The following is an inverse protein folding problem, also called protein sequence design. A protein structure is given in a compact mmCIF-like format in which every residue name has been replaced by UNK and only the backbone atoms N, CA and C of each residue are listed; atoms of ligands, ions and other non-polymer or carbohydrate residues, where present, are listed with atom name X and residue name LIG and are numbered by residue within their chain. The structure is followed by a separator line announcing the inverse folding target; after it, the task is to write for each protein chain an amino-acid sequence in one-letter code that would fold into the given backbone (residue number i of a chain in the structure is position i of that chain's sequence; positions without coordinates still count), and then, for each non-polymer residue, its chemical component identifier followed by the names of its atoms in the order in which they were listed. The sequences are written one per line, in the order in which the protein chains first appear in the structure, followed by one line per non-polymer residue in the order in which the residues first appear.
data_IF_570048891786
#
_entry.id   IF_570048891786
#
_cell.length_a   1.000
_cell.length_b   1.000
_cell.length_c   1.000
_cell.angle_alpha   90.00
_cell.angle_beta   90.00
_cell.angle_gamma   90.00
#
_symmetry.space_group_name_H-M   'P 1'
#
loop_
_entity.id
_entity.type
_entity.pdbx_description
1 polymer ?
#
# COMPACT_ATOMS: atom_id res chain seq x y z
N UNK A 1 23.26 -37.22 13.02
CA UNK A 1 23.76 -36.12 12.10
C UNK A 1 22.97 -36.21 11.00
N UNK A 2 22.57 -36.72 9.72
CA UNK A 2 21.96 -35.98 8.62
C UNK A 2 20.83 -35.39 8.88
N UNK A 3 19.52 -36.24 9.95
CA UNK A 3 18.11 -36.08 9.94
C UNK A 3 18.40 -34.34 10.91
N UNK A 4 19.16 -34.22 11.81
CA UNK A 4 19.27 -32.94 12.39
C UNK A 4 19.95 -31.76 11.37
N UNK A 5 20.68 -32.16 10.60
CA UNK A 5 21.32 -31.24 9.71
C UNK A 5 20.05 -30.31 8.55
N UNK A 6 19.64 -31.24 8.15
CA UNK A 6 18.13 -31.21 6.94
C UNK A 6 17.02 -30.38 7.95
N UNK A 7 16.74 -30.91 9.35
CA UNK A 7 16.22 -30.16 10.18
C UNK A 7 16.58 -28.73 10.53
N UNK A 8 17.53 -28.35 11.01
CA UNK A 8 18.43 -26.99 10.98
C UNK A 8 18.11 -26.52 9.15
N UNK A 9 18.50 -26.87 8.38
CA UNK A 9 18.63 -26.40 7.25
C UNK A 9 16.90 -25.64 6.91
N UNK A 10 16.26 -26.58 7.16
CA UNK A 10 14.67 -26.33 6.65
C UNK A 10 13.94 -25.33 7.47
N UNK A 11 14.54 -25.37 8.92
CA UNK A 11 14.10 -24.56 9.81
C UNK A 11 14.60 -22.72 9.25
N UNK A 12 15.99 -22.46 9.38
CA UNK A 12 16.41 -21.69 8.43
C UNK A 12 15.83 -21.13 7.22
N UNK A 13 15.31 -22.10 6.09
CA UNK A 13 14.41 -21.93 4.84
C UNK A 13 13.32 -21.08 5.47
N UNK A 14 12.74 -21.36 6.19
CA UNK A 14 11.23 -21.14 6.40
C UNK A 14 11.62 -19.72 7.44
N UNK A 15 12.94 -18.97 8.09
CA UNK A 15 13.17 -18.02 8.64
C UNK A 15 13.43 -17.13 7.61
N UNK A 16 14.50 -17.66 6.27
CA UNK A 16 14.82 -16.67 5.44
C UNK A 16 13.48 -16.52 4.52
N UNK A 17 12.38 -17.30 4.16
CA UNK A 17 11.43 -17.04 3.55
C UNK A 17 10.69 -16.18 4.28
N UNK A 18 10.53 -15.81 5.53
CA UNK A 18 9.68 -14.82 5.82
C UNK A 18 10.32 -13.33 6.11
N UNK A 19 11.97 -13.57 5.94
CA UNK A 19 12.83 -12.21 5.48
C UNK A 19 13.13 -11.59 4.25
N UNK A 20 12.61 -12.49 3.28
CA UNK A 20 12.49 -12.27 1.75
C UNK A 20 11.13 -11.49 1.56
N UNK A 21 9.95 -12.13 2.18
CA UNK A 21 8.36 -11.49 1.99
C UNK A 21 8.80 -10.07 2.87
N UNK A 22 9.21 -10.49 4.14
CA UNK A 22 9.29 -8.63 5.04
C UNK A 22 9.64 -8.01 3.64
N UNK A 23 10.84 -7.95 3.09
CA UNK A 23 11.69 -7.09 2.45
C UNK A 23 10.98 -6.70 1.11
N UNK A 24 9.77 -7.77 0.83
CA UNK A 24 8.84 -7.29 -0.26
C UNK A 24 8.23 -6.36 0.01
N UNK A 25 7.21 -6.54 0.90
CA UNK A 25 5.90 -6.29 1.58
C UNK A 25 5.74 -5.36 2.75
N UNK A 26 6.87 -4.70 3.18
CA UNK A 26 7.16 -4.06 5.05
C UNK A 26 7.92 -2.92 4.16
N UNK A 27 6.91 -2.15 3.69
CA UNK A 27 7.20 -0.76 2.13
C UNK A 27 6.47 0.03 2.91
N UNK A 28 6.44 1.06 2.73
CA UNK A 28 5.59 2.51 2.93
C UNK A 28 4.21 2.39 1.76
N UNK A 29 3.13 2.43 2.04
CA UNK A 29 2.08 2.04 1.31
C UNK A 29 2.23 2.81 -0.22
N UNK A 30 2.58 4.10 -0.06
CA UNK A 30 2.45 4.46 -1.31
C UNK A 30 3.55 4.44 -2.07
N UNK A 31 4.80 3.45 -2.25
CA UNK A 31 6.07 3.47 -2.60
C UNK A 31 5.77 1.75 -3.57
N UNK A 32 4.27 1.24 -3.91
CA UNK A 32 4.18 0.51 -4.90
C UNK A 32 4.60 -0.79 -4.82
N UNK A 33 4.59 -1.74 -5.77
CA UNK A 33 4.46 -3.05 -5.44
C UNK A 33 6.08 -3.52 -5.94
N UNK A 34 6.31 -4.21 -5.00
CA UNK A 34 8.07 -5.14 -5.60
C UNK A 34 8.65 -5.29 -6.62
N UNK A 35 7.56 -5.89 -7.64
CA UNK A 35 7.57 -6.58 -8.59
C UNK A 35 7.68 -4.87 -9.74
N UNK A 36 6.93 -4.02 -9.46
CA UNK A 36 7.27 -2.86 -10.30
C UNK A 36 8.54 -2.35 -10.24
N UNK A 37 9.44 -2.30 -9.45
CA UNK A 37 10.67 -1.54 -9.37
C UNK A 37 11.55 -2.62 -10.30
N UNK A 38 11.26 -3.81 -10.79
CA UNK A 38 12.29 -4.93 -11.08
C UNK A 38 12.13 -4.75 -12.51
N UNK A 39 10.69 -4.97 -13.10
CA UNK A 39 10.26 -4.35 -14.36
C UNK A 39 11.16 -3.47 -15.16
N UNK A 40 10.93 -2.04 -14.89
CA UNK A 40 11.98 -1.51 -15.21
C UNK A 40 13.23 -1.47 -14.60
N UNK A 41 14.24 -1.41 -15.43
CA UNK A 41 15.38 -1.58 -15.47
C UNK A 41 16.13 -0.37 -14.64
N UNK A 42 15.99 0.85 -14.43
CA UNK A 42 16.09 2.12 -13.95
C UNK A 42 15.08 2.87 -13.74
N UNK A 43 15.05 4.19 -12.84
CA UNK A 43 14.27 5.34 -12.47
C UNK A 43 14.12 5.68 -13.93
N UNK A 44 14.48 6.31 -15.00
CA UNK A 44 14.07 6.98 -16.07
C UNK A 44 13.25 6.36 -16.83
N UNK A 45 13.22 5.02 -17.07
CA UNK A 45 12.17 4.46 -17.76
C UNK A 45 10.77 3.29 -16.99
N UNK A 46 10.76 3.94 -15.50
CA UNK A 46 9.77 3.69 -14.37
C UNK A 46 8.63 4.46 -14.40
N UNK A 47 7.59 4.36 -14.63
CA UNK A 47 6.30 5.16 -14.28
C UNK A 47 5.88 5.36 -13.33
N UNK A 48 6.76 5.69 -12.40
CA UNK A 48 7.45 7.04 -10.99
C UNK A 48 7.82 8.00 -11.64
N UNK A 49 8.86 7.86 -12.21
CA UNK A 49 9.46 8.69 -12.74
C UNK A 49 8.89 9.22 -14.34
N UNK A 50 7.93 8.67 -14.64
CA UNK A 50 6.89 9.44 -15.81
C UNK A 50 6.16 10.08 -14.70
N UNK A 51 5.05 9.92 -13.84
CA UNK A 51 3.80 10.74 -13.08
C UNK A 51 4.79 12.21 -12.67
N UNK A 52 6.22 11.73 -12.33
CA UNK A 52 6.63 12.44 -11.05
C UNK A 52 7.10 14.06 -12.78
N UNK A 53 7.47 13.46 -13.79
CA UNK A 53 7.69 14.79 -15.36
C UNK A 53 6.27 15.18 -15.06
N UNK A 54 5.43 14.37 -15.23
CA UNK A 54 3.85 14.56 -15.58
C UNK A 54 3.35 16.05 -14.92
N UNK A 55 3.92 15.58 -13.72
CA UNK A 55 3.60 16.34 -12.34
C UNK A 55 4.01 17.80 -12.63
N UNK A 56 5.65 17.56 -12.79
CA UNK A 56 6.41 18.95 -13.09
C UNK A 56 6.10 19.91 -14.37
N UNK A 57 5.68 19.21 -15.11
CA UNK A 57 5.58 19.80 -16.20
C UNK A 57 4.15 20.52 -16.11
N UNK A 58 2.86 20.15 -14.89
CA UNK A 58 1.87 20.67 -14.84
C UNK A 58 1.97 21.56 -13.97
N UNK A 59 2.85 21.67 -12.85
CA UNK A 59 3.46 22.63 -12.02
C UNK A 59 3.84 24.05 -12.89
N UNK A 60 4.59 23.90 -14.01
CA UNK A 60 4.54 24.98 -14.68
C UNK A 60 3.43 25.80 -15.11
N UNK A 61 2.57 25.16 -15.62
CA UNK A 61 1.52 26.46 -15.82
C UNK A 61 0.35 26.64 -14.27
N UNK A 62 0.81 26.32 -12.91
CA UNK A 62 0.74 26.85 -11.96
C UNK A 62 1.70 28.18 -11.67
N UNK A 63 2.98 27.93 -12.16
CA UNK A 63 3.86 28.71 -11.87
C UNK A 63 3.51 30.32 -12.65
N UNK A 64 3.24 29.70 -14.01
CA UNK A 64 2.59 30.90 -15.04
C UNK A 64 1.45 31.66 -14.00
N UNK A 65 0.65 31.03 -13.98
CA UNK A 65 -0.75 31.35 -13.58
C UNK A 65 -0.54 32.18 -12.01
N UNK A 66 0.17 31.87 -11.52
CA UNK A 66 0.41 32.51 -10.09
C UNK A 66 1.70 33.42 -9.99
N UNK A 67 2.40 33.55 -10.92
CA UNK A 67 3.39 34.92 -11.52
C UNK A 67 2.62 35.77 -12.12
N UNK A 68 1.69 35.47 -12.96
CA UNK A 68 0.59 36.66 -13.61
C UNK A 68 -0.24 37.46 -12.40
N UNK A 69 -0.76 36.08 -11.27
CA UNK A 69 -1.76 37.37 -10.18
C UNK A 69 -0.53 37.76 -9.67
N UNK A 70 0.67 37.19 -9.52
CA UNK A 70 0.96 37.78 -7.77
C UNK A 70 2.43 38.70 -7.71
N UNK A 71 2.82 39.02 -9.27
CA UNK A 71 3.87 39.71 -9.83
C UNK A 71 3.54 41.15 -10.49
N UNK A 72 4.44 41.69 -10.74
CA UNK A 72 4.77 43.14 -11.37
C UNK A 72 5.72 43.42 -11.69
N UNK A 73 6.64 43.19 -12.74
CA UNK A 73 7.41 43.59 -13.13
C UNK A 73 8.83 42.62 -12.52
N UNK A 74 8.39 41.08 -12.12
CA UNK A 74 8.84 40.28 -11.46
C UNK A 74 9.47 40.13 -10.37
N UNK A 75 8.58 41.09 -10.01
CA UNK A 75 8.40 41.60 -8.13
C UNK A 75 6.78 41.23 -7.23
N UNK A 76 7.08 40.45 -6.17
CA UNK A 76 5.61 40.91 -5.42
C UNK A 76 5.23 41.94 -5.28
N UNK A 77 3.76 42.04 -5.91
CA UNK A 77 3.00 43.18 -6.08
C UNK A 77 2.20 43.40 -4.90
N UNK A 78 2.47 43.82 -3.22
CA UNK A 78 1.35 43.81 -2.51
C UNK A 78 0.18 44.97 -2.60
N UNK A 79 0.26 46.06 -3.65
CA UNK A 79 -0.96 46.61 -3.74
C UNK A 79 -1.93 46.41 -4.98
N UNK A 80 -2.10 45.51 -5.50
CA UNK A 80 -2.54 45.03 -6.78
C UNK A 80 -3.87 44.59 -6.36
N UNK A 81 -5.14 45.60 -6.96
CA UNK A 81 -6.44 44.81 -6.33
C UNK A 81 -6.76 43.16 -6.38
N UNK A 82 -6.52 42.05 -5.55
CA UNK A 82 -7.03 41.00 -5.34
C UNK A 82 -7.95 40.41 -5.39
N UNK A 83 -9.12 41.61 -5.10
CA UNK A 83 -10.43 41.24 -5.21
C UNK A 83 -11.26 42.33 -4.55
N UNK A 84 -12.27 42.49 -5.23
CA UNK A 84 -13.45 43.16 -5.24
C UNK A 84 -14.73 42.32 -4.68
N UNK A 85 -15.67 43.43 -3.67
CA UNK A 85 -16.55 42.69 -2.90
C UNK A 85 -17.77 44.20 -3.17
N UNK A 86 -18.80 43.80 -2.76
CA UNK A 86 -19.94 44.83 -2.41
C UNK A 86 -19.75 44.59 -0.81
N UNK A 87 -19.90 45.54 -0.11
CA UNK A 87 -20.25 45.71 1.71
C UNK A 87 -21.60 46.74 1.75
N UNK A 88 -22.17 46.41 2.05
CA UNK A 88 -23.50 47.62 2.54
C UNK A 88 -23.65 48.45 1.11
N UNK A 89 -24.10 47.62 0.30
CA UNK A 89 -24.20 48.29 -1.45
C UNK A 89 -23.27 49.13 -1.72
N UNK A 90 -22.17 49.23 -1.55
CA UNK A 90 -20.89 50.28 -2.08
C UNK A 90 -19.87 49.02 -2.46
N UNK A 91 -19.09 49.33 -3.53
CA UNK A 91 -18.15 48.11 -4.08
C UNK A 91 -17.19 48.76 -3.38
N UNK A 92 -16.10 47.69 -2.99
CA UNK A 92 -15.15 48.03 -2.02
C UNK A 92 -14.00 47.09 -2.45
N UNK A 93 -12.87 47.77 -2.59
CA UNK A 93 -11.65 46.83 -3.75
C UNK A 93 -10.59 46.67 -2.66
N UNK A 94 -10.39 45.55 -2.26
CA UNK A 94 -9.04 44.85 -1.12
C UNK A 94 -7.95 44.13 -2.42
N UNK A 95 -6.70 44.91 -1.40
CA UNK A 95 -5.42 45.05 -1.82
C UNK A 95 -4.89 43.62 -1.53
N UNK A 96 -3.93 42.64 -2.05
CA UNK A 96 -3.42 41.83 -1.62
C UNK A 96 -3.13 42.30 0.02
N UNK A 97 -2.25 43.14 0.45
CA UNK A 97 -1.91 43.56 1.52
C UNK A 97 -2.04 43.46 2.76
N UNK A 98 -4.16 44.28 2.00
CA UNK A 98 -4.81 44.42 3.01
C UNK A 98 -5.68 42.86 3.72
N UNK A 99 -5.58 42.05 2.72
CA UNK A 99 -5.96 40.70 2.75
C UNK A 99 -5.23 39.66 3.94
N UNK A 100 -3.98 40.13 3.59
CA UNK A 100 -2.92 39.38 4.75
C UNK A 100 -3.01 40.17 5.49
N UNK A 101 -3.19 41.19 6.19
CA UNK A 101 -3.31 42.43 7.43
C UNK A 101 -4.69 41.53 8.19
N UNK A 102 -5.27 41.02 7.56
CA UNK A 102 -6.70 41.01 7.73
C UNK A 102 -7.06 38.86 8.35
N UNK A 103 -6.18 38.69 7.44
CA UNK A 103 -6.14 36.99 7.67
C UNK A 103 -5.29 37.16 9.07
N UNK A 104 -3.98 37.54 9.27
CA UNK A 104 -3.12 37.88 10.29
C UNK A 104 -3.84 37.94 11.27
N UNK A 105 -5.09 39.31 11.60
CA UNK A 105 -5.67 39.60 12.52
C UNK A 105 -6.79 38.02 13.32
N UNK A 106 -6.97 37.24 11.80
CA UNK A 106 -7.73 36.26 12.68
C UNK A 106 -6.95 35.05 13.05
N UNK A 107 -5.15 35.17 13.24
CA UNK A 107 -4.67 34.06 13.74
C UNK A 107 -3.96 33.42 12.27
N UNK A 108 -4.18 33.92 11.40
CA UNK A 108 -3.79 32.81 10.16
C UNK A 108 -2.01 33.50 9.67
N UNK A 109 -1.02 32.94 9.68
CA UNK A 109 0.39 32.80 9.33
C UNK A 109 0.82 31.84 8.82
N UNK A 110 1.90 31.96 8.37
CA UNK A 110 3.07 30.99 7.39
C UNK A 110 3.84 30.26 8.14
N UNK A 111 4.27 29.43 8.06
CA UNK A 111 5.06 28.02 8.84
C UNK A 111 6.27 28.52 7.91
N UNK A 112 7.52 28.08 8.22
CA UNK A 112 8.78 28.01 7.77
C UNK A 112 8.81 26.84 6.61
N UNK A 113 7.65 26.31 6.36
CA UNK A 113 7.56 25.40 4.21
C UNK A 113 6.83 26.24 4.00
N UNK A 114 6.23 27.53 4.24
CA UNK A 114 5.21 28.45 3.23
C UNK A 114 3.96 28.03 3.66
N UNK A 115 3.49 26.93 4.68
CA UNK A 115 2.28 26.66 4.14
C UNK A 115 1.45 27.53 5.25
N UNK A 116 -0.26 27.70 5.37
CA UNK A 116 -1.07 28.27 6.07
C UNK A 116 -1.72 27.54 6.83
N UNK A 117 -1.08 27.99 8.39
CA UNK A 117 -1.61 27.47 9.57
C UNK A 117 -2.27 28.43 10.29
N UNK A 118 -3.53 28.02 10.96
CA UNK A 118 -4.21 28.72 12.08
C UNK A 118 -4.27 28.79 13.25
N UNK A 119 -4.69 29.33 14.28
CA UNK A 119 -4.27 29.27 16.08
C UNK A 119 -3.38 30.35 16.26
N UNK A 120 -2.94 30.84 15.53
CA UNK A 120 -2.04 32.40 15.79
C UNK A 120 -2.74 32.95 16.98
N UNK A 121 -2.43 34.13 16.95
CA UNK A 121 -2.75 35.15 18.33
C UNK A 121 -3.77 36.08 16.93
N UNK A 122 -5.23 35.76 17.72
CA UNK A 122 -5.99 36.51 16.84
C UNK A 122 -7.02 37.86 17.87
N UNK A 123 -7.15 38.60 16.80
CA UNK A 123 -7.80 39.91 17.63
C UNK A 123 -9.05 40.20 17.36
N UNK A 124 -9.52 39.07 15.70
CA UNK A 124 -10.96 39.01 15.65
C UNK A 124 -11.41 37.77 15.66
N UNK A 125 -12.37 37.26 16.02
CA UNK A 125 -12.85 35.63 16.03
C UNK A 125 -13.81 35.59 14.88
N UNK A 126 -13.71 33.75 14.62
CA UNK A 126 -13.85 33.30 13.55
C UNK A 126 -15.61 33.39 13.60
N UNK A 127 -16.31 33.57 14.55
CA UNK A 127 -17.75 33.90 15.14
C UNK A 127 -17.84 35.64 14.59
N UNK A 128 -17.22 36.19 15.32
CA UNK A 128 -17.63 37.91 14.64
C UNK A 128 -17.52 38.67 13.38
N UNK A 129 -16.03 37.22 13.02
CA UNK A 129 -15.82 37.72 11.05
C UNK A 129 -17.31 36.93 10.55
N UNK A 130 -17.80 36.04 10.74
CA UNK A 130 -18.78 35.71 10.34
C UNK A 130 -20.37 36.19 10.28
N UNK A 131 -20.59 37.08 11.54
CA UNK A 131 -21.32 37.88 12.22
C UNK A 131 -21.33 39.23 11.16
N UNK A 132 -20.23 40.22 11.77
CA UNK A 132 -20.09 41.14 11.67
C UNK A 132 -19.76 41.75 9.99
N UNK A 133 -18.69 40.43 9.04
CA UNK A 133 -17.76 41.08 8.16
C UNK A 133 -18.26 40.07 7.05
N UNK A 134 -19.64 39.97 6.64
CA UNK A 134 -20.11 39.61 5.38
C UNK A 134 -19.29 40.60 4.63
N UNK A 135 -19.63 39.78 3.17
CA UNK A 135 -19.32 40.52 1.74
C UNK A 135 -19.82 39.76 0.82
N UNK A 136 -20.26 40.53 -0.30
CA UNK A 136 -20.42 39.47 -1.84
C UNK A 136 -19.72 40.08 -2.49
N UNK A 137 -18.76 38.50 -2.59
CA UNK A 137 -17.41 39.07 -3.74
C UNK A 137 -17.97 38.91 -5.25
N UNK A 138 -17.19 40.08 -5.85
CA UNK A 138 -17.77 40.29 -7.52
C UNK A 138 -16.42 39.64 -8.32
N UNK A 139 -15.48 40.09 -7.83
CA UNK A 139 -13.97 39.67 -8.42
C UNK A 139 -12.80 38.93 -7.63
N UNK A 140 -12.25 37.95 -8.24
CA UNK A 140 -11.00 37.64 -7.78
C UNK A 140 -10.00 37.18 -8.71
N UNK A 141 -8.68 37.97 -8.57
CA UNK A 141 -7.41 37.68 -9.18
C UNK A 141 -7.24 36.35 -9.74
N UNK A 142 -7.64 35.18 -9.10
CA UNK A 142 -7.32 33.78 -9.27
C UNK A 142 -8.36 33.12 -10.05
N UNK A 143 -9.47 33.84 -10.10
CA UNK A 143 -10.59 33.93 -11.12
C UNK A 143 -11.64 34.99 -11.64
N UNK A 144 -10.95 35.11 -12.65
CA UNK A 144 -11.08 36.99 -13.29
C UNK A 144 -12.15 36.35 -14.20
N UNK A 145 -12.93 34.95 -14.83
CA UNK A 145 -14.04 34.85 -15.62
C UNK A 145 -15.02 34.66 -14.47
N UNK A 146 -15.30 34.45 -13.39
CA UNK A 146 -16.24 34.50 -12.56
C UNK A 146 -17.72 35.40 -12.83
N UNK A 147 -18.67 34.79 -13.20
CA UNK A 147 -20.24 35.57 -13.41
C UNK A 147 -21.06 35.13 -11.98
N UNK A 148 -21.76 36.05 -11.35
CA UNK A 148 -22.55 35.73 -10.54
C UNK A 148 -23.97 35.92 -11.14
N UNK A 149 -24.19 33.91 -10.54
CA UNK A 149 -25.56 33.56 -11.81
C UNK A 149 -26.82 33.79 -10.47
N UNK A 150 -26.67 34.17 -9.55
CA UNK A 150 -27.61 34.44 -8.09
C UNK A 150 -27.18 35.65 -6.99
N UNK A 151 -28.10 36.29 -6.57
CA UNK A 151 -28.01 36.84 -5.44
C UNK A 151 -26.66 37.06 -4.18
N UNK A 152 -27.31 35.08 -3.71
CA UNK A 152 -26.46 34.32 -2.73
C UNK A 152 -24.96 33.83 -3.17
N UNK A 153 -24.58 33.58 -4.82
CA UNK A 153 -23.35 33.77 -5.55
C UNK A 153 -22.79 34.66 -5.29
N UNK A 154 -21.46 33.96 -4.05
CA UNK A 154 -20.16 34.86 -3.67
C UNK A 154 -20.10 35.32 -2.66
N UNK A 155 -21.19 34.87 -1.77
CA UNK A 155 -21.71 35.80 -0.28
C UNK A 155 -20.79 34.80 0.44
N UNK A 156 -19.70 35.62 0.90
CA UNK A 156 -18.45 34.90 2.01
C UNK A 156 -18.07 36.18 3.09
N UNK A 157 -17.64 35.68 4.24
CA UNK A 157 -16.84 36.68 5.27
C UNK A 157 -15.63 36.95 4.66
N UNK A 158 -15.63 37.96 4.83
CA UNK A 158 -13.82 39.01 4.60
C UNK A 158 -12.63 37.99 5.25
N UNK A 159 -13.23 37.53 6.18
CA UNK A 159 -12.29 36.01 6.83
C UNK A 159 -11.61 35.47 5.67
N UNK A 160 -12.98 34.48 5.41
CA UNK A 160 -12.93 33.77 4.30
C UNK A 160 -12.02 34.03 3.06
N UNK A 161 -12.35 34.99 2.15
CA UNK A 161 -11.78 35.95 0.85
C UNK A 161 -10.55 35.97 1.79
N UNK A 162 -10.08 36.44 2.87
CA UNK A 162 -8.58 36.62 3.15
C UNK A 162 -8.03 35.37 3.39
N UNK A 163 -8.68 34.24 4.07
CA UNK A 163 -7.83 32.73 3.93
C UNK A 163 -7.60 32.66 2.31
N UNK A 164 -8.56 32.64 1.78
CA UNK A 164 -8.23 31.87 0.02
C UNK A 164 -7.42 32.92 -0.24
N UNK A 165 -6.98 33.91 -0.14
CA UNK A 165 -6.10 34.77 -0.76
C UNK A 165 -4.75 34.04 -0.12
N UNK A 166 -4.39 33.90 1.07
CA UNK A 166 -3.25 32.79 1.64
C UNK A 166 -3.36 31.73 1.00
N UNK A 167 -3.77 31.27 0.57
CA UNK A 167 -3.88 29.44 0.43
C UNK A 167 -3.02 29.95 -1.24
N UNK A 168 -3.85 30.69 -2.16
CA UNK A 168 -3.13 31.02 -3.33
C UNK A 168 -1.84 31.59 -3.31
N UNK A 169 -1.38 32.38 -2.03
CA UNK A 169 -0.21 32.91 -2.00
C UNK A 169 0.62 32.03 -1.06
N UNK A 170 0.30 31.22 -0.54
CA UNK A 170 0.87 29.75 -0.17
C UNK A 170 1.79 28.61 -1.14
N UNK A 171 0.51 28.65 -2.27
CA UNK A 171 1.04 28.26 -3.70
C UNK A 171 2.24 28.63 -4.56
N UNK A 172 1.66 30.13 -3.99
CA UNK A 172 2.85 30.72 -5.01
C UNK A 172 3.74 30.81 -4.64
N UNK A 173 4.52 31.14 -2.96
CA UNK A 173 5.42 30.71 -2.59
C UNK A 173 6.37 29.24 -2.60
N UNK A 174 5.38 28.29 -2.72
CA UNK A 174 6.03 27.01 -2.63
C UNK A 174 6.59 26.87 -4.13
N UNK A 175 5.67 26.91 -5.32
CA UNK A 175 6.01 27.00 -6.73
C UNK A 175 7.10 27.66 -7.05
N UNK A 176 7.65 29.11 -6.44
CA UNK A 176 8.51 30.01 -6.58
C UNK A 176 9.11 29.42 -6.31
N UNK A 177 9.86 28.78 -4.77
CA UNK A 177 10.62 28.08 -3.99
C UNK A 177 10.59 27.17 -4.90
N UNK A 178 10.39 25.93 -5.49
CA UNK A 178 10.72 24.79 -6.36
C UNK A 178 11.69 25.24 -7.46
N UNK A 179 10.79 26.51 -8.55
CA UNK A 179 11.53 27.17 -10.02
C UNK A 179 12.66 27.60 -9.17
N UNK A 180 12.62 28.55 -8.77
CA UNK A 180 13.74 30.16 -8.23
C UNK A 180 14.85 29.51 -7.93
N UNK A 181 14.87 28.67 -6.65
CA UNK A 181 15.69 28.56 -5.93
C UNK A 181 16.86 27.42 -6.52
N UNK A 182 17.96 26.46 -5.79
CA UNK A 182 18.94 26.24 -6.58
C UNK A 182 18.47 25.27 -7.89
N UNK A 183 19.34 25.75 -9.04
CA UNK A 183 18.74 25.11 -9.83
C UNK A 183 18.62 23.45 -9.82
N UNK A 184 17.59 22.66 -10.54
CA UNK A 184 17.34 21.63 -10.22
C UNK A 184 17.66 20.88 -11.48
N UNK A 185 17.21 19.56 -11.75
CA UNK A 185 17.65 18.55 -12.69
C UNK A 185 16.48 18.94 -13.88
N UNK A 186 15.35 19.44 -13.69
CA UNK A 186 13.98 19.86 -14.25
C UNK A 186 14.13 21.63 -15.05
N UNK A 187 14.61 22.00 -15.89
CA UNK A 187 14.11 22.98 -17.09
C UNK A 187 13.52 23.14 -18.55
N UNK A 188 12.72 24.52 -18.12
CA UNK A 188 11.56 24.74 -18.85
C UNK A 188 11.99 26.03 -19.00
N UNK A 189 11.78 26.33 -20.19
CA UNK A 189 11.44 27.46 -20.86
C UNK A 189 9.80 27.65 -21.93
N UNK A 190 9.06 29.09 -21.69
CA UNK A 190 7.68 29.46 -22.41
C UNK A 190 7.87 30.62 -22.53
N UNK A 191 7.39 30.99 -24.22
CA UNK A 191 8.35 31.90 -24.63
C UNK A 191 6.78 32.44 -25.34
N UNK A 192 5.83 33.69 -24.76
CA UNK A 192 4.46 33.73 -26.00
C UNK A 192 5.36 35.18 -27.05
N UNK A 193 4.73 35.59 -28.06
CA UNK A 193 4.90 36.07 -28.50
C UNK A 193 4.20 37.14 -29.71
N UNK A 194 3.77 38.29 -29.10
CA UNK A 194 2.35 39.41 -29.89
C UNK A 194 3.12 38.99 -31.26
N UNK A 195 1.81 39.23 -31.90
CA UNK A 195 1.64 39.87 -33.39
C UNK A 195 2.68 41.24 -33.75
N UNK A 196 2.66 41.69 -32.49
CA UNK A 196 3.56 42.84 -32.25
C UNK A 196 5.12 42.90 -32.42
N UNK A 197 5.50 41.74 -32.04
CA UNK A 197 7.03 41.79 -31.26
C UNK A 197 7.03 41.99 -30.35
N UNK A 198 6.20 41.88 -28.96
CA UNK A 198 6.52 41.53 -27.88
C UNK A 198 6.23 40.00 -27.30
N UNK A 199 7.43 40.03 -26.19
CA UNK A 199 7.89 38.77 -25.84
C UNK A 199 7.74 38.68 -24.33
N UNK A 200 6.99 37.44 -23.81
CA UNK A 200 7.02 37.70 -22.07
C UNK A 200 7.66 35.80 -22.07
N UNK A 201 8.49 35.68 -21.26
CA UNK A 201 9.07 34.27 -21.31
C UNK A 201 9.17 33.94 -19.82
N UNK A 202 8.70 32.81 -19.76
CA UNK A 202 8.55 32.52 -18.54
C UNK A 202 9.97 31.49 -18.59
N UNK A 203 10.86 31.22 -17.30
CA UNK A 203 11.70 30.07 -17.62
C UNK A 203 12.35 30.42 -16.12
N UNK A 204 12.85 28.87 -15.59
CA UNK A 204 13.62 28.39 -14.60
C UNK A 204 15.31 28.90 -14.65
N UNK A 205 15.50 28.73 -15.87
CA UNK A 205 16.42 28.42 -16.03
C UNK A 205 17.33 29.62 -17.14
N UNK A 206 17.45 30.66 -17.36
CA UNK A 206 17.56 32.08 -18.34
C UNK A 206 18.93 32.06 -18.98
N UNK A 207 19.73 31.40 -18.68
CA UNK A 207 20.99 31.15 -19.42
C UNK A 207 20.81 29.64 -20.47
N UNK A 208 19.88 28.65 -20.30
CA UNK A 208 19.90 27.66 -21.07
C UNK A 208 18.79 28.08 -22.44
N UNK A 209 19.21 27.81 -23.66
CA UNK A 209 18.15 28.05 -24.71
C UNK A 209 17.64 27.03 -24.96
N UNK A 210 16.27 27.07 -25.78
CA UNK A 210 15.24 25.71 -25.94
C UNK A 210 15.78 24.72 -26.45
N UNK A 211 17.01 24.92 -27.64
CA UNK A 211 17.50 23.39 -28.14
C UNK A 211 18.60 23.07 -26.84
N UNK A 212 18.95 23.62 -25.72
CA UNK A 212 20.13 23.08 -24.78
C UNK A 212 18.89 22.46 -24.08
N UNK A 213 17.81 22.62 -23.72
CA UNK A 213 16.65 22.18 -22.92
C UNK A 213 16.33 21.07 -23.40
N UNK A 214 16.30 20.91 -24.97
CA UNK A 214 15.83 19.54 -25.69
C UNK A 214 16.58 18.64 -25.77
N UNK A 215 17.87 18.97 -25.69
CA UNK A 215 19.06 18.00 -25.97
C UNK A 215 19.58 17.42 -24.27
N UNK A 216 18.12 17.61 -23.49
CA UNK A 216 18.59 17.37 -22.19
C UNK A 216 17.94 15.52 -22.22
N UNK A 217 18.11 14.68 -21.86
CA UNK A 217 18.05 12.99 -21.61
C UNK A 217 16.42 12.58 -21.74
N UNK A 218 15.62 13.74 -20.84
CA UNK A 218 14.01 13.51 -21.17
C UNK A 218 13.48 14.77 -21.88
N UNK A 219 12.77 14.85 -22.83
CA UNK A 219 12.36 16.52 -23.23
C UNK A 219 11.04 16.44 -23.60
N UNK A 220 10.22 17.52 -24.00
CA UNK A 220 9.26 17.79 -24.78
C UNK A 220 9.46 18.94 -25.26
N UNK A 221 8.72 19.69 -26.50
CA UNK A 221 8.47 20.26 -26.87
C UNK A 221 7.51 20.83 -28.14
N UNK A 222 6.77 22.48 -27.94
CA UNK A 222 5.91 22.00 -29.19
C UNK A 222 5.86 23.75 -29.72
N UNK A 223 5.20 24.07 -30.62
CA UNK A 223 5.50 25.11 -31.26
C UNK A 223 3.69 25.45 -32.07
N UNK A 224 3.00 26.46 -31.42
CA UNK A 224 1.51 27.42 -31.98
C UNK A 224 1.81 27.06 -33.62
N UNK A 225 2.86 27.13 -34.36
CA UNK A 225 2.49 26.82 -35.88
C UNK A 225 2.13 25.25 -36.24
N UNK A 226 2.57 24.31 -35.39
CA UNK A 226 3.33 23.18 -36.29
C UNK A 226 1.96 22.33 -35.00
N UNK A 227 1.44 22.60 -34.05
CA UNK A 227 0.70 21.61 -32.87
C UNK A 227 1.32 20.46 -32.82
N UNK A 228 1.98 20.02 -33.14
CA UNK A 228 2.81 18.82 -33.09
C UNK A 228 4.04 18.74 -31.31
N UNK A 229 3.63 17.69 -30.80
CA UNK A 229 4.70 17.83 -29.66
C UNK A 229 5.81 16.93 -30.01
N UNK A 230 6.76 17.52 -30.29
CA UNK A 230 8.14 16.61 -30.29
C UNK A 230 8.50 16.53 -28.79
N UNK A 231 8.49 14.64 -28.53
CA UNK A 231 9.10 14.66 -27.58
C UNK A 231 9.76 13.12 -27.58
N UNK A 232 10.46 13.05 -26.61
CA UNK A 232 11.07 11.20 -25.96
C UNK A 232 10.50 11.06 -24.91
N UNK A 233 9.20 11.59 -24.28
CA UNK A 233 8.45 11.20 -22.84
C UNK A 233 7.63 10.01 -22.99
N UNK A 234 7.14 9.09 -22.57
CA UNK A 234 5.99 8.06 -22.62
C UNK A 234 5.07 9.08 -22.56
N UNK A 235 4.92 9.35 -21.23
CA UNK A 235 3.63 10.32 -21.23
C UNK A 235 3.44 11.58 -21.27
N UNK A 236 2.51 12.65 -21.19
CA UNK A 236 2.54 13.94 -20.80
C UNK A 236 1.15 14.80 -20.78
N UNK A 237 1.32 15.78 -19.66
CA UNK A 237 -0.32 15.66 -20.12
C UNK A 237 -1.71 16.25 -21.24
N UNK A 238 -2.19 15.25 -20.90
CA UNK A 238 -3.31 15.68 -22.42
C UNK A 238 -3.65 16.77 -23.07
N UNK A 239 -3.43 17.87 -22.52
CA UNK A 239 -4.14 19.07 -22.33
C UNK A 239 -3.24 19.98 -22.26
N UNK A 240 -2.10 19.86 -22.57
CA UNK A 240 -1.00 20.59 -22.52
C UNK A 240 -0.97 21.97 -23.84
N UNK A 241 -1.46 21.54 -24.84
CA UNK A 241 -1.73 22.67 -25.54
C UNK A 241 -2.67 23.28 -25.18
N UNK A 242 -3.87 22.99 -25.03
CA UNK A 242 -4.59 24.21 -24.31
C UNK A 242 -4.63 24.82 -22.90
N UNK A 243 -3.71 24.46 -22.17
CA UNK A 243 -3.18 24.58 -20.95
C UNK A 243 -2.33 25.88 -21.32
N UNK A 244 -1.36 25.51 -22.52
CA UNK A 244 -0.59 26.59 -23.18
C UNK A 244 -1.28 27.71 -24.30
N UNK A 245 -2.43 27.39 -24.35
CA UNK A 245 -3.19 28.34 -25.46
C UNK A 245 -3.80 29.46 -23.90
N UNK A 246 -4.57 28.80 -22.76
CA UNK A 246 -5.27 29.00 -22.07
C UNK A 246 -4.78 30.00 -21.23
N UNK A 247 -3.32 30.08 -21.08
CA UNK A 247 -2.62 30.60 -20.50
C UNK A 247 -1.38 32.08 -21.01
N UNK A 248 -2.43 32.20 -22.42
CA UNK A 248 -1.69 33.34 -22.81
C UNK A 248 -1.80 34.87 -22.91
N UNK A 249 -0.78 35.66 -22.28
CA UNK A 249 -1.02 36.93 -21.72
C UNK A 249 -1.90 37.80 -22.86
N UNK A 250 -1.77 37.34 -24.32
CA UNK A 250 -1.91 38.27 -24.96
C UNK A 250 -3.54 38.26 -25.79
N UNK A 251 -4.52 37.60 -25.29
CA UNK A 251 -5.31 37.59 -25.37
C UNK A 251 -5.92 36.43 -27.00
N UNK A 252 -4.87 35.58 -26.77
CA UNK A 252 -5.32 34.23 -28.04
C UNK A 252 -4.28 34.83 -28.82
N UNK A 253 -4.04 35.98 -29.66
CA UNK A 253 -3.33 36.35 -30.88
C UNK A 253 -1.77 35.58 -30.56
N UNK A 254 -0.69 35.34 -29.91
CA UNK A 254 -0.23 35.45 -29.64
C UNK A 254 0.62 33.67 -30.19
N UNK A 255 1.74 33.67 -30.85
CA UNK A 255 2.08 32.60 -30.85
C UNK A 255 3.11 32.24 -29.44
N UNK A 256 3.35 30.71 -29.34
CA UNK A 256 3.92 30.15 -28.39
C UNK A 256 4.79 29.13 -28.69
N UNK A 257 6.27 29.16 -28.29
CA UNK A 257 6.84 28.20 -27.95
C UNK A 257 7.16 27.66 -26.57
N UNK A 258 7.15 26.08 -26.34
CA UNK A 258 7.13 25.87 -25.29
C UNK A 258 8.10 24.67 -25.70
N UNK A 259 9.17 24.73 -24.44
CA UNK A 259 10.37 23.45 -23.92
C UNK A 259 10.42 22.98 -22.65
N UNK A 260 10.68 21.75 -22.44
CA UNK A 260 10.47 21.92 -20.72
C UNK A 260 11.67 20.19 -20.96
N UNK A 261 12.72 19.81 -20.13
CA UNK A 261 13.67 18.75 -20.23
C UNK A 261 14.10 18.87 -18.67
N UNK A 262 14.42 17.28 -18.79
CA UNK A 262 14.88 16.80 -17.32
C UNK A 262 16.28 15.84 -17.71
N UNK A 263 17.59 16.27 -16.78
CA UNK A 263 18.85 15.94 -17.05
C UNK A 263 18.47 14.55 -16.01
N UNK A 264 18.82 13.69 -17.01
CA UNK A 264 18.55 11.80 -16.16
C UNK A 264 19.78 11.50 -15.86
N UNK A 265 21.21 12.48 -15.97
CA UNK A 265 22.33 12.39 -15.00
C UNK A 265 22.15 12.55 -13.66
N UNK A 266 21.02 13.69 -13.27
CA UNK A 266 20.68 14.17 -12.02
C UNK A 266 22.51 14.63 -11.36
N UNK A 267 22.71 15.51 -11.47
CA UNK A 267 23.78 15.64 -10.92
C UNK A 267 23.49 17.40 -9.78
N UNK A 268 22.32 17.94 -10.05
CA UNK A 268 21.67 17.94 -9.32
C UNK A 268 21.08 17.73 -7.96
N UNK A 269 21.19 18.09 -6.07
CA UNK A 269 20.67 17.47 -5.58
C UNK A 269 19.15 18.42 -5.29
N UNK A 270 18.21 17.77 -6.29
CA UNK A 270 17.01 18.17 -6.14
C UNK A 270 15.82 16.74 -5.23
N UNK A 271 14.31 17.06 -6.12
CA UNK A 271 13.29 16.05 -5.73
C UNK A 271 13.78 14.78 -6.75
N UNK A 272 14.22 14.85 -8.03
CA UNK A 272 14.76 13.65 -9.14
C UNK A 272 16.01 13.16 -8.74
N UNK A 273 16.67 13.58 -7.97
CA UNK A 273 17.79 13.02 -7.74
C UNK A 273 17.76 12.39 -6.49
N UNK A 274 16.95 12.47 -5.39
CA UNK A 274 16.34 11.93 -3.94
C UNK A 274 15.91 10.66 -4.71
N UNK A 275 14.60 10.95 -5.85
CA UNK A 275 14.04 10.17 -6.19
C UNK A 275 14.31 8.77 -6.76
N UNK A 276 15.03 8.78 -7.37
CA UNK A 276 16.30 7.99 -8.39
C UNK A 276 17.20 7.56 -7.66
N UNK A 277 17.56 7.88 -6.18
CA UNK A 277 18.72 6.91 -5.83
C UNK A 277 17.61 6.53 -4.43
N UNK A 278 16.37 7.02 -3.95
CA UNK A 278 15.59 6.04 -3.51
C UNK A 278 15.05 4.85 -4.41
N UNK A 279 15.27 5.15 -5.64
CA UNK A 279 14.15 3.82 -6.32
C UNK A 279 15.20 2.94 -6.81
N UNK A 280 16.48 3.63 -7.05
CA UNK A 280 17.68 2.07 -6.92
C UNK A 280 17.86 1.16 -5.68
N UNK A 281 17.85 2.35 -4.39
CA UNK A 281 17.61 1.95 -3.37
C UNK A 281 16.47 0.68 -2.95
N UNK A 282 15.35 0.88 -3.65
CA UNK A 282 14.12 0.42 -3.52
C UNK A 282 14.38 -0.93 -4.51
N UNK A 283 14.42 -1.09 -5.60
CA UNK A 283 15.03 -1.71 -7.04
C UNK A 283 15.95 -2.99 -6.17
N UNK A 284 17.13 -3.01 -5.35
CA UNK A 284 18.03 -3.51 -5.09
C UNK A 284 17.11 -4.31 -3.70
N UNK A 285 16.92 -3.58 -3.07
CA UNK A 285 15.91 -4.18 -2.31
C UNK A 285 15.12 -5.52 -2.96
N UNK A 286 14.81 -4.93 -3.61
CA UNK A 286 13.51 -5.87 -4.48
C UNK A 286 14.04 -7.02 -5.11
N UNK A 287 15.18 -7.15 -5.73
CA UNK A 287 16.39 -7.65 -6.00
C UNK A 287 16.28 -8.78 -5.16
N UNK A 288 16.97 -8.14 -4.11
CA UNK A 288 18.06 -9.66 -3.03
C UNK A 288 16.11 -9.81 -2.26
N UNK A 289 15.30 -9.54 -2.27
CA UNK A 289 14.03 -10.16 -1.52
C UNK A 289 13.55 -11.46 -2.55
N UNK A 290 13.47 -11.18 -3.91
CA UNK A 290 13.10 -12.42 -5.19
C UNK A 290 14.11 -13.08 -4.86
N UNK A 291 15.69 -12.91 -4.66
CA UNK A 291 16.46 -13.78 -4.51
C UNK A 291 16.39 -14.62 -3.50
N UNK A 292 16.08 -14.28 -2.67
CA UNK A 292 16.00 -14.88 -1.12
C UNK A 292 14.50 -15.79 -1.28
N UNK A 293 13.90 -15.41 -2.16
CA UNK A 293 12.31 -16.14 -1.63
C UNK A 293 12.58 -17.14 -2.84
N UNK A 294 13.12 -17.06 -3.87
CA UNK A 294 13.63 -18.26 -4.60
C UNK A 294 14.24 -19.34 -3.84
N UNK A 295 15.26 -19.19 -3.29
CA UNK A 295 16.48 -19.75 -2.58
C UNK A 295 15.90 -19.60 -1.82
N UNK A 296 14.68 -19.55 -0.68
CA UNK A 296 13.81 -20.14 0.78
C UNK A 296 13.21 -20.90 0.07
N UNK A 297 12.25 -21.26 -1.07
CA UNK A 297 11.62 -22.16 -1.72
C UNK A 297 12.24 -23.32 -1.85
N UNK A 298 12.81 -23.25 -2.58
CA UNK A 298 14.41 -24.02 -3.04
C UNK A 298 15.23 -25.11 -2.07
N UNK A 299 15.50 -24.53 -1.06
CA UNK A 299 16.31 -25.07 0.04
C UNK A 299 14.71 -25.51 1.07
N UNK A 300 13.96 -25.02 1.26
CA UNK A 300 12.71 -25.19 2.19
C UNK A 300 12.25 -26.77 1.50
N UNK A 301 11.80 -26.88 0.28
CA UNK A 301 11.46 -28.27 -0.82
C UNK A 301 12.38 -28.90 -0.41
N UNK A 302 13.86 -28.91 -0.83
CA UNK A 302 15.05 -29.80 -1.36
C UNK A 302 15.14 -30.54 0.74
N UNK A 303 15.15 -29.66 1.87
CA UNK A 303 15.25 -30.21 3.08
C UNK A 303 14.24 -30.72 3.54
N UNK A 304 12.99 -30.75 3.28
CA UNK A 304 11.35 -31.48 2.80
C UNK A 304 12.26 -32.69 2.68
N UNK A 305 12.36 -32.65 1.36
CA UNK A 305 12.46 -33.62 0.68
C UNK A 305 13.63 -34.81 1.21
N UNK A 306 14.62 -34.18 2.07
CA UNK A 306 15.71 -35.00 2.89
C UNK A 306 15.34 -35.37 3.62
N UNK A 307 14.29 -34.60 4.77
CA UNK A 307 13.52 -35.28 6.13
C UNK A 307 12.63 -36.27 5.41
N UNK A 308 11.92 -36.34 4.38
CA UNK A 308 11.04 -37.42 4.01
C UNK A 308 11.70 -38.68 3.82
N UNK A 309 12.75 -38.87 2.68
CA UNK A 309 13.84 -39.83 2.67
C UNK A 309 14.90 -40.14 3.66
N UNK A 310 14.90 -39.56 4.17
CA UNK A 310 15.71 -40.06 5.91
C UNK A 310 14.68 -40.48 6.30
N UNK A 311 13.32 -40.16 6.90
CA UNK A 311 12.35 -40.54 7.68
C UNK A 311 12.37 -42.18 8.12
N UNK A 312 12.30 -42.56 9.35
CA UNK A 312 12.04 -44.25 9.10
C UNK A 312 13.57 -44.69 9.24
N UNK A 313 14.80 -44.62 8.53
CA UNK A 313 16.05 -45.05 8.59
C UNK A 313 17.27 -45.02 9.71
N UNK A 314 17.62 -45.76 9.99
CA UNK A 314 18.66 -46.23 11.39
C UNK A 314 19.89 -45.18 10.62
N UNK A 315 20.87 -44.80 10.98
CA UNK A 315 22.05 -44.06 11.03
C UNK A 315 23.06 -45.03 10.38
N UNK A 316 22.78 -46.34 10.74
CA UNK A 316 23.52 -47.69 10.43
C UNK A 316 23.12 -47.95 8.94
N UNK A 317 24.64 -48.28 7.98
CA UNK A 317 24.00 -48.99 6.83
C UNK A 317 23.79 -50.58 6.67
N UNK A 318 23.80 -51.30 7.65
CA UNK A 318 23.59 -52.57 7.86
C UNK A 318 22.13 -52.52 8.26
N UNK A 319 21.40 -51.63 9.06
CA UNK A 319 20.48 -51.83 9.51
C UNK A 319 19.31 -51.53 8.76
N UNK A 320 18.25 -52.48 7.83
CA UNK A 320 17.00 -51.84 7.00
C UNK A 320 15.96 -51.75 7.50
N UNK A 321 15.68 -51.62 8.76
CA UNK A 321 14.63 -52.06 9.53
C UNK A 321 13.67 -50.56 9.63
N UNK A 322 12.81 -50.52 10.04
CA UNK A 322 11.92 -48.92 9.95
C UNK A 322 12.05 -48.61 11.29
N UNK A 323 12.41 -48.02 11.59
CA UNK A 323 12.37 -47.41 13.49
C UNK A 323 11.14 -46.69 13.74
N UNK A 324 10.14 -46.86 14.27
CA UNK A 324 9.43 -46.61 14.47
C UNK A 324 9.43 -45.29 16.27
N UNK A 325 9.05 -44.36 15.89
CA UNK A 325 9.16 -43.55 17.42
C UNK A 325 7.62 -43.74 18.52
N UNK A 326 8.02 -43.43 19.83
CA UNK A 326 6.07 -43.12 20.36
C UNK A 326 5.10 -42.75 20.01
N UNK A 327 5.89 -41.63 19.38
CA UNK A 327 4.48 -40.96 18.50
C UNK A 327 3.99 -41.71 17.59
N UNK A 328 4.18 -42.41 16.37
CA UNK A 328 3.85 -43.18 15.72
C UNK A 328 2.80 -44.10 15.53
N UNK A 329 2.41 -44.47 17.25
CA UNK A 329 1.93 -45.74 17.72
C UNK A 329 0.79 -45.16 18.09
N UNK A 330 0.45 -43.92 18.22
CA UNK A 330 -1.40 -42.62 17.90
C UNK A 330 -1.55 -42.99 17.08
N UNK A 331 -2.72 -43.51 16.70
CA UNK A 331 -3.90 -43.67 15.11
C UNK A 331 -3.46 -42.36 14.79
N UNK A 332 -3.65 -42.41 13.18
CA UNK A 332 -3.26 -41.04 12.72
C UNK A 332 -4.33 -40.03 12.84
N UNK A 333 -6.24 -40.88 12.62
CA UNK A 333 -7.00 -40.12 13.36
C UNK A 333 -7.32 -39.42 14.47
N UNK A 334 -6.42 -39.82 15.14
CA UNK A 334 -6.22 -38.85 16.85
C UNK A 334 -5.09 -37.50 16.54
N UNK A 335 -4.13 -37.99 15.48
CA UNK A 335 -3.21 -37.06 15.39
C UNK A 335 -3.40 -35.63 14.19
N UNK A 336 -4.40 -36.23 13.47
CA UNK A 336 -4.83 -35.14 12.47
C UNK A 336 -5.95 -34.21 13.46
N UNK A 337 -6.85 -35.05 14.36
CA UNK A 337 -7.75 -33.86 15.14
C UNK A 337 -6.79 -33.63 16.29
N UNK A 338 -5.26 -33.68 16.46
CA UNK A 338 -4.96 -32.71 17.12
C UNK A 338 -4.37 -31.53 16.13
N UNK A 339 -4.07 -31.93 15.01
CA UNK A 339 -3.65 -30.89 14.33
C UNK A 339 -4.30 -30.11 13.92
N UNK A 340 -5.79 -30.59 13.51
CA UNK A 340 -7.04 -29.28 13.96
C UNK A 340 -7.22 -28.75 14.71
N UNK A 341 -7.19 -29.12 15.91
CA UNK A 341 -7.31 -28.60 16.96
C UNK A 341 -6.35 -27.36 18.01
N UNK A 342 -4.59 -27.67 17.17
CA UNK A 342 -3.95 -27.14 16.96
C UNK A 342 -3.81 -25.92 16.34
N UNK A 343 -4.49 -26.25 15.11
CA UNK A 343 -4.31 -24.88 14.04
C UNK A 343 -5.57 -23.99 14.28
N UNK A 344 -6.63 -24.31 15.02
CA UNK A 344 -7.51 -23.69 15.65
C UNK A 344 -7.15 -22.58 16.83
N UNK A 345 -6.18 -23.49 17.84
CA UNK A 345 -5.60 -22.90 18.46
C UNK A 345 -4.20 -21.73 18.46
N UNK A 346 -3.98 -21.96 17.35
CA UNK A 346 -2.97 -20.75 16.40
C UNK A 346 -3.53 -19.88 15.88
N UNK A 347 -4.75 -20.00 15.38
CA UNK A 347 -5.53 -19.52 14.89
C UNK A 347 -6.08 -18.05 15.80
N UNK A 348 -6.61 -18.64 16.88
CA UNK A 348 -7.12 -17.64 18.19
C UNK A 348 -5.91 -16.69 19.09
N UNK A 349 -4.48 -18.00 19.17
CA UNK A 349 -3.24 -17.27 20.08
C UNK A 349 -2.96 -16.28 18.90
N UNK A 350 -2.62 -16.57 17.35
CA UNK A 350 -1.54 -15.23 17.19
C UNK A 350 -2.26 -13.96 17.42
N UNK A 351 -3.51 -13.59 17.38
CA UNK A 351 -3.68 -11.95 17.18
C UNK A 351 -3.87 -11.30 18.79
N UNK A 352 -4.74 -12.33 19.99
CA UNK A 352 -4.19 -12.30 21.21
C UNK A 352 -2.43 -11.77 21.56
N UNK A 353 -1.68 -12.53 20.78
CA UNK A 353 -0.04 -12.97 21.10
C UNK A 353 0.31 -10.82 20.39
N UNK A 354 -0.72 -10.49 19.53
CA UNK A 354 0.15 -9.53 18.50
C UNK A 354 -0.39 -8.39 19.26
N UNK A 355 -2.04 -8.10 19.60
CA UNK A 355 -2.43 -7.10 20.43
C UNK A 355 -1.99 -6.74 21.73
N UNK A 356 -1.36 -8.04 21.83
CA UNK A 356 -0.38 -7.89 23.36
C UNK A 356 1.09 -7.09 23.07
N UNK A 357 1.74 -7.48 21.79
CA UNK A 357 2.62 -6.65 21.27
C UNK A 357 2.64 -5.46 21.13
N UNK A 358 1.27 -4.95 20.27
CA UNK A 358 0.87 -3.51 19.91
C UNK A 358 0.82 -2.71 21.50
N UNK A 359 0.77 -3.26 22.63
CA UNK A 359 0.23 -2.18 23.52
C UNK A 359 1.61 -2.00 23.86
N UNK A 360 2.92 -2.89 23.45
CA UNK A 360 4.19 -2.80 24.27
C UNK A 360 4.63 -1.78 23.37
N UNK A 361 4.76 -1.63 22.21
CA UNK A 361 5.49 -1.29 20.94
C UNK A 361 4.60 0.38 20.10
N UNK A 362 3.82 0.08 20.12
CA UNK A 362 2.51 0.96 19.78
C UNK A 362 1.99 0.40 18.16
N UNK A 363 1.78 1.16 17.54
CA UNK A 363 0.72 0.19 16.59
C UNK A 363 1.89 -0.04 15.48
N UNK A 364 1.64 -1.28 14.84
CA UNK A 364 2.18 -2.66 13.81
C UNK A 364 1.85 -1.73 12.75
N UNK A 365 3.12 -1.67 11.92
CA UNK A 365 3.21 -1.56 10.65
C UNK A 365 2.22 -3.18 9.81
N UNK A 366 1.73 -2.91 8.98
CA UNK A 366 0.95 -4.53 8.25
C UNK A 366 0.28 -5.28 9.35
N UNK A 367 -0.56 -5.28 10.23
CA UNK A 367 -0.58 -6.04 11.46
C UNK A 367 -0.78 -7.54 10.60
N UNK A 368 -1.78 -7.66 9.43
CA UNK A 368 -2.41 -8.60 8.99
C UNK A 368 -1.07 -9.57 8.18
N UNK A 369 0.21 -9.11 7.95
CA UNK A 369 1.09 -9.32 7.53
C UNK A 369 1.79 -10.48 8.87
N UNK A 370 1.95 -9.60 9.72
CA UNK A 370 2.79 -10.30 10.72
C UNK A 370 2.06 -11.50 11.45
N UNK A 371 0.36 -11.33 11.40
CA UNK A 371 -0.37 -12.53 12.24
C UNK A 371 -0.66 -13.52 11.03
N UNK A 372 -0.17 -13.69 10.10
CA UNK A 372 -0.46 -14.68 9.01
C UNK A 372 1.09 -15.36 9.01
N UNK A 373 2.16 -14.48 9.20
CA UNK A 373 3.90 -15.45 9.38
C UNK A 373 3.37 -16.30 11.04
N UNK A 374 3.24 -15.62 11.70
CA UNK A 374 3.33 -15.89 13.11
C UNK A 374 2.07 -17.44 13.11
N UNK A 375 1.11 -17.04 12.40
CA UNK A 375 0.38 -17.95 12.14
C UNK A 375 0.97 -19.27 11.84
N UNK A 376 0.98 -19.15 10.28
CA UNK A 376 1.60 -19.94 9.53
C UNK A 376 3.00 -20.45 10.26
N UNK A 377 3.95 -20.05 11.46
CA UNK A 377 4.69 -20.66 11.78
C UNK A 377 4.63 -21.37 12.73
N UNK A 378 3.31 -20.94 14.02
CA UNK A 378 2.76 -22.02 14.46
C UNK A 378 2.41 -23.09 13.86
N UNK A 379 1.88 -23.51 12.96
CA UNK A 379 0.64 -24.36 12.75
C UNK A 379 2.34 -24.87 11.36
N UNK A 380 3.35 -24.83 11.16
CA UNK A 380 4.23 -25.10 10.54
C UNK A 380 5.02 -25.88 11.42
N UNK A 381 5.38 -25.87 12.54
CA UNK A 381 6.41 -26.64 13.60
C UNK A 381 5.46 -27.47 14.14
N UNK A 382 4.44 -27.94 14.47
CA UNK A 382 3.16 -28.70 14.66
C UNK A 382 3.46 -30.08 13.07
N UNK A 383 2.79 -29.69 12.02
CA UNK A 383 2.36 -29.66 10.57
C UNK A 383 4.39 -30.97 10.23
N UNK A 384 5.21 -30.79 10.54
CA UNK A 384 6.38 -31.50 10.09
C UNK A 384 6.63 -32.45 11.07
N UNK A 385 6.48 -32.58 12.09
CA UNK A 385 6.49 -34.14 13.03
C UNK A 385 5.37 -34.80 12.59
N UNK A 386 4.11 -33.98 12.25
CA UNK A 386 2.83 -34.78 12.25
C UNK A 386 3.33 -35.18 10.78
N UNK A 387 3.59 -34.81 9.61
CA UNK A 387 3.79 -35.50 8.60
C UNK A 387 5.13 -36.54 8.29
N UNK A 388 5.89 -36.72 9.26
CA UNK A 388 6.86 -37.27 8.74
C UNK A 388 6.51 -38.70 9.91
N UNK A 389 5.77 -38.71 10.89
CA UNK A 389 4.93 -39.14 11.67
C UNK A 389 4.43 -40.54 10.60
N UNK A 390 3.50 -39.76 9.93
CA UNK A 390 2.57 -40.69 9.28
C UNK A 390 3.79 -41.26 7.70
N UNK A 391 4.12 -41.14 7.69
CA UNK A 391 5.33 -41.56 6.64
C UNK A 391 6.22 -42.70 7.16
N UNK A 392 6.20 -42.78 8.24
CA UNK A 392 7.19 -43.69 9.06
C UNK A 392 5.99 -44.76 9.08
N UNK A 393 4.58 -44.63 9.45
CA UNK A 393 3.56 -45.30 9.66
C UNK A 393 3.24 -45.97 8.48
N UNK A 394 3.48 -45.31 7.26
CA UNK A 394 2.92 -45.72 5.90
C UNK A 394 4.14 -46.62 5.52
N UNK A 395 5.55 -46.51 5.76
CA UNK A 395 6.42 -46.98 5.53
C UNK A 395 6.46 -48.10 6.27
N UNK A 396 6.02 -48.78 7.20
CA UNK A 396 6.11 -49.66 8.21
C UNK A 396 4.97 -50.58 8.05
N UNK A 397 4.05 -50.55 7.36
CA UNK A 397 2.42 -50.67 6.97
C UNK A 397 1.47 -51.00 8.21
N UNK A 398 1.83 -50.03 8.92
CA UNK A 398 0.85 -50.07 10.21
C UNK A 398 -0.31 -48.73 10.08
N UNK A 399 -0.28 -48.19 8.88
CA UNK A 399 -1.12 -47.06 8.83
C UNK A 399 -2.50 -47.56 9.24
N UNK A 400 -3.46 -48.30 8.47
CA UNK A 400 -4.97 -49.45 8.64
C UNK A 400 -5.05 -50.01 10.07
N UNK A 401 -3.53 -50.92 10.33
CA UNK A 401 -3.64 -51.71 10.99
C UNK A 401 -4.05 -50.54 12.40
N UNK A 402 -2.90 -50.22 12.87
CA UNK A 402 -3.31 -49.01 14.09
C UNK A 402 -4.57 -47.95 14.15
N UNK A 403 -5.15 -48.06 12.55
CA UNK A 403 -6.36 -47.06 12.66
C UNK A 403 -7.81 -47.16 13.76
N UNK A 404 -7.59 -46.07 13.71
CA UNK A 404 -8.98 -46.36 15.37
C UNK A 404 -10.37 -46.81 13.83
N UNK A 405 -10.41 -46.65 12.84
CA UNK A 405 -11.73 -47.40 12.32
C UNK A 405 -11.48 -48.28 11.79
N UNK A 406 -10.22 -49.20 11.96
CA UNK A 406 -9.76 -50.54 12.11
C UNK A 406 -10.17 -50.96 12.84
N UNK A 407 -9.99 -50.86 14.49
CA UNK A 407 -10.04 -51.17 15.66
C UNK A 407 -11.95 -51.08 16.40
N UNK A 408 -12.69 -50.06 15.40
CA UNK A 408 -14.05 -49.68 15.49
C UNK A 408 -14.47 -51.01 14.93
N UNK A 409 -13.95 -51.02 13.35
CA UNK A 409 -14.95 -52.08 12.29
C UNK A 409 -14.44 -53.59 13.13
N UNK A 410 -13.86 -53.49 13.87
CA UNK A 410 -12.91 -55.16 14.16
C UNK A 410 -13.97 -55.63 15.49
N UNK A 411 -14.22 -54.04 16.42
CA UNK A 411 -15.27 -54.94 17.57
C UNK A 411 -16.71 -54.87 17.48
N UNK A 412 -16.88 -53.77 15.63
CA UNK A 412 -18.42 -54.09 15.80
C UNK A 412 -18.83 -55.38 14.91
N UNK A 413 -17.66 -56.11 14.46
CA UNK A 413 -17.94 -57.25 14.04
C UNK A 413 -18.11 -58.29 15.06
N UNK A 414 -16.98 -58.32 15.64
CA UNK A 414 -17.19 -59.10 16.87
C UNK A 414 -18.31 -59.12 17.82
N UNK A 415 -18.63 -57.68 18.17
CA UNK A 415 -20.01 -57.48 18.96
C UNK A 415 -21.26 -58.56 17.97
N UNK A 416 -21.46 -58.35 16.87
CA UNK A 416 -22.41 -59.04 15.84
C UNK A 416 -22.30 -60.30 15.87
N UNK A 417 -21.43 -61.02 15.43
CA UNK A 417 -21.07 -62.52 16.16
C UNK A 417 -21.10 -62.98 17.18
N UNK A 418 -20.92 -62.48 17.97
CA UNK A 418 -21.48 -62.20 19.56
C UNK A 418 -22.69 -62.35 19.77
N UNK A 419 -23.85 -61.50 19.10
CA UNK A 419 -25.13 -60.61 19.41
C UNK A 419 -25.16 -62.14 19.00
N UNK A 420 -25.58 -62.93 17.59
CA UNK A 420 -26.10 -63.11 16.60
C UNK A 420 -26.03 -64.69 17.79
N UNK A 421 -24.91 -64.98 18.17
CA UNK A 421 -24.74 -66.32 19.29
C UNK A 421 -25.31 -66.42 20.20
N UNK A 422 -25.29 -65.20 21.48
CA UNK A 422 -25.89 -65.42 22.58
C UNK A 422 -27.64 -65.13 22.28
N UNK A 423 -28.05 -64.33 21.05
CA UNK A 423 -29.70 -64.25 21.25
C UNK A 423 -29.77 -66.11 20.50
N UNK A 424 -28.78 -66.42 20.10
CA UNK A 424 -29.84 -67.91 19.90
C UNK A 424 -29.32 -68.77 20.77
N UNK A 425 -28.46 -68.49 21.69
CA UNK A 425 -28.52 -69.77 23.12
C UNK A 425 -29.69 -69.41 24.26
N UNK A 426 -29.75 -67.69 24.13
CA UNK A 426 -30.70 -67.27 25.22
C UNK A 426 -32.51 -67.81 24.48
N UNK A 427 -32.79 -67.74 23.26
CA UNK A 427 -34.07 -68.47 22.57
C UNK A 427 -34.21 -69.79 23.21
N UNK A 428 -33.27 -70.68 23.09
CA UNK A 428 -32.87 -72.30 23.51
C UNK A 428 -33.06 -72.03 24.93
N UNK A 429 -32.92 -71.83 26.40
CA UNK A 429 -32.97 -71.47 27.34
C UNK A 429 -34.44 -71.06 28.06
N UNK A 430 -34.78 -70.31 27.12
CA UNK A 430 -36.24 -69.99 27.18
C UNK A 430 -37.19 -70.24 27.13
N UNK A 431 -37.25 -71.09 25.09
CA UNK A 431 -38.23 -72.50 25.15
C UNK A 431 -37.88 -73.70 25.91
N UNK A 432 -36.59 -73.69 26.70
CA UNK A 432 -36.80 -74.98 27.44
C UNK A 432 -36.73 -74.59 29.21
N UNK A 433 -36.97 -73.72 29.52
CA UNK A 433 -37.31 -73.43 30.54
C UNK A 433 -38.81 -72.52 30.87
N UNK A 434 -39.46 -71.94 29.94
CA UNK A 434 -41.05 -71.93 29.84
C UNK A 434 -41.72 -72.58 29.77
N UNK A 435 -41.86 -73.68 28.97
CA UNK A 435 -42.76 -75.34 28.87
C UNK A 435 -42.56 -75.82 30.47
N UNK A 436 -41.42 -76.48 30.91
CA UNK A 436 -40.95 -76.81 32.14
C UNK A 436 -41.99 -76.36 33.44
N UNK A 437 -41.62 -75.00 33.01
CA UNK A 437 -42.44 -74.02 34.26
C UNK A 437 -43.64 -73.99 33.95
N UNK A 438 -44.25 -74.09 33.06
CA UNK A 438 -45.74 -74.37 32.45
C UNK A 438 -46.31 -75.71 33.29
N UNK A 439 -45.47 -76.79 32.74
CA UNK A 439 -46.09 -77.87 33.09
C UNK A 439 -45.93 -78.05 34.34
N UNK A 440 -45.01 -77.80 35.30
CA UNK A 440 -44.89 -77.73 36.79
C UNK A 440 -46.34 -77.19 37.50
N UNK A 441 -46.43 -75.71 36.84
CA UNK A 441 -47.43 -75.00 37.49
C UNK A 441 -48.97 -75.45 36.83
N UNK A 442 -48.96 -76.53 36.00
CA UNK A 442 -50.11 -77.29 35.09
C UNK A 442 -50.48 -78.40 36.37
N UNK A 443 -49.43 -79.25 36.68
CA UNK A 443 -49.28 -79.98 38.19
C UNK A 443 -49.53 -79.91 39.08
N UNK A 444 -49.29 -78.41 39.46
CA UNK A 444 -50.00 -78.03 41.00
C UNK A 444 -51.45 -77.76 40.97
N UNK A 445 -51.74 -77.48 39.59
CA UNK A 445 -53.36 -77.34 39.51
C UNK A 445 -54.25 -78.00 39.64
N UNK A 446 -53.65 -79.45 39.26
CA UNK A 446 -54.11 -80.65 38.73
C UNK A 446 -54.35 -81.43 39.99
N UNK A 447 -53.38 -81.22 41.40
CA UNK A 447 -53.26 -81.75 42.65
C UNK A 447 -53.80 -80.94 43.91
N UNK A 448 -54.48 -79.50 43.33
CA UNK A 448 -54.86 -78.97 44.29
C UNK A 448 -56.16 -78.80 43.98
#
# INVERSE_FOLDING_TARGET
MKKIIAASINLFSILLLFVSISILTLRDADTGSALMYIQAPDYVSSAYFENQAKQSITDIFDYITLTSIFEKDGKLNLNQVFAQANVDSSSVSYSLEYLIQYARSMGYYFNNDNELVGGGPSTISRQDDELNHQIIVRYRAYMPDYVQTSPTDGMMSLGQLAQEALEYLSRYYKIKNEFDNPPGNFHFRVTYVNPRGETTTYTNSPSMSESAICELGRYAYTDSRDLKIDTNMASLPSDLVALLQNRNPYDGDANYHFSCGIDTTFPKKDFFQHSAKEYDSLRQSSIVGVILLVLSIVSALGSLILLIVYTGHSNDRTDKKIHLYSMDHIPFECLVALFVLWSFIAGKVTPAFLDSVERILGELTEYDFWRDCISFSLKYLVFVPFMLSLIRTYKADQLYKASLLHKFITITRHYILCAERTASRAFSYTLFILPNVLALCLITVLFV
#
